data_IF_002301773995
#
_entry.id   IF_002301773995
#
_cell.length_a   1.000
_cell.length_b   1.000
_cell.length_c   1.000
_cell.angle_alpha   90.00
_cell.angle_beta   90.00
_cell.angle_gamma   90.00
#
_symmetry.space_group_name_H-M   'P 1'
#
loop_
_entity.id
_entity.type
_entity.pdbx_description
1 polymer ?
#
# COMPACT_ATOMS: atom_id res chain seq x y z
N UNK A 1 31.10 4.60 47.61
CA UNK A 1 31.84 4.49 46.49
C UNK A 1 31.46 4.68 44.71
N UNK A 2 30.32 5.61 44.68
CA UNK A 2 30.89 6.96 43.33
C UNK A 2 31.67 6.32 42.20
N UNK A 3 31.06 6.60 41.13
CA UNK A 3 31.51 7.61 40.42
C UNK A 3 29.77 8.07 39.93
N UNK A 4 29.15 9.32 40.00
CA UNK A 4 27.99 9.69 38.82
C UNK A 4 29.00 10.42 37.69
N UNK A 5 28.94 10.39 36.36
CA UNK A 5 29.23 11.18 35.79
C UNK A 5 28.19 11.82 34.52
N UNK A 6 28.60 13.18 34.63
CA UNK A 6 27.36 13.85 34.22
C UNK A 6 27.70 14.93 32.72
N UNK A 7 27.20 15.42 32.18
CA UNK A 7 27.06 16.60 31.55
C UNK A 7 27.74 16.76 30.30
N UNK A 8 27.45 17.13 28.98
CA UNK A 8 26.41 18.09 28.82
C UNK A 8 24.93 17.77 28.16
N UNK A 9 24.05 18.76 28.17
CA UNK A 9 23.12 19.20 27.39
C UNK A 9 23.82 20.22 26.40
N UNK A 10 23.22 20.03 24.96
CA UNK A 10 23.51 21.11 23.99
C UNK A 10 22.01 21.43 23.55
N UNK A 11 21.40 22.25 23.73
CA UNK A 11 20.49 22.97 23.02
C UNK A 11 20.37 22.86 21.58
N UNK A 12 19.22 22.98 20.89
CA UNK A 12 19.53 23.54 19.42
C UNK A 12 19.34 22.48 18.42
N UNK A 13 18.49 21.77 18.05
CA UNK A 13 18.52 21.26 16.97
C UNK A 13 17.14 20.87 16.31
N UNK A 14 16.17 21.71 15.82
CA UNK A 14 15.21 21.08 15.30
C UNK A 14 14.86 20.05 14.73
N UNK A 15 13.76 19.12 15.72
CA UNK A 15 13.49 17.78 15.52
C UNK A 15 13.01 18.06 13.93
N UNK A 16 13.25 17.64 13.13
CA UNK A 16 12.93 17.50 11.99
C UNK A 16 12.07 16.02 11.69
N UNK A 17 10.85 15.78 12.48
CA UNK A 17 9.92 14.47 12.25
C UNK A 17 10.07 13.87 10.66
N UNK A 18 10.86 12.55 11.05
CA UNK A 18 11.06 11.68 9.76
C UNK A 18 10.31 10.33 9.87
N UNK A 19 10.13 10.40 8.03
CA UNK A 19 9.53 9.49 7.85
C UNK A 19 10.64 7.91 8.26
N UNK A 20 10.35 7.17 8.95
CA UNK A 20 10.65 5.61 8.58
C UNK A 20 9.87 4.85 8.48
N UNK A 21 10.20 3.52 7.27
CA UNK A 21 9.83 2.46 6.44
C UNK A 21 10.53 1.36 6.91
N UNK A 22 9.99 0.10 7.26
CA UNK A 22 10.62 -1.27 7.57
C UNK A 22 10.10 -1.67 6.17
N UNK A 23 11.43 -3.06 5.95
CA UNK A 23 10.80 -3.95 4.75
C UNK A 23 10.81 -5.30 5.47
N UNK A 24 9.59 -6.05 4.48
CA UNK A 24 9.31 -7.15 5.02
C UNK A 24 9.80 -8.45 4.01
N UNK A 25 10.42 -8.96 3.67
CA UNK A 25 10.52 -10.06 2.92
C UNK A 25 9.57 -11.34 2.78
N UNK A 26 9.58 -12.55 1.99
CA UNK A 26 8.30 -13.02 1.64
C UNK A 26 8.94 -14.54 1.16
N UNK A 27 8.08 -15.56 2.09
CA UNK A 27 7.95 -17.15 1.89
C UNK A 27 6.02 -17.09 1.54
N UNK A 28 5.46 -17.52 0.91
CA UNK A 28 4.42 -18.31 0.33
C UNK A 28 3.50 -19.19 1.26
N UNK A 29 2.86 -18.87 2.28
CA UNK A 29 1.56 -19.59 2.94
C UNK A 29 0.69 -20.18 2.00
N UNK A 30 0.02 -21.49 2.46
CA UNK A 30 -1.48 -21.82 1.79
C UNK A 30 -3.05 -21.78 2.68
N UNK A 31 -3.61 -21.09 2.44
CA UNK A 31 -4.90 -20.97 2.19
C UNK A 31 -5.72 -21.82 1.84
N UNK A 32 -6.92 -21.87 3.14
CA UNK A 32 -7.71 -22.87 3.30
C UNK A 32 -9.07 -22.27 2.32
N UNK A 33 -9.86 -23.24 2.19
CA UNK A 33 -10.86 -23.08 0.67
C UNK A 33 -12.48 -22.99 1.66
N UNK A 34 -13.46 -22.33 1.13
CA UNK A 34 -14.68 -21.80 1.61
C UNK A 34 -15.48 -22.29 0.42
N UNK A 35 -16.05 -23.42 0.38
CA UNK A 35 -17.38 -23.62 -0.29
C UNK A 35 -18.63 -22.67 0.00
N UNK A 36 -18.68 -22.57 -1.43
CA UNK A 36 -20.23 -21.84 -1.94
C UNK A 36 -19.98 -20.16 -2.47
N UNK A 37 -18.98 -20.15 -3.13
CA UNK A 37 -18.38 -19.02 -3.07
C UNK A 37 -18.55 -18.28 -4.52
N UNK A 38 -18.62 -16.58 -4.62
CA UNK A 38 -18.63 -15.92 -5.86
C UNK A 38 -17.94 -16.69 -7.03
N UNK A 39 -19.02 -17.41 -8.09
CA UNK A 39 -18.02 -17.98 -9.76
C UNK A 39 -17.29 -17.03 -10.63
N UNK A 40 -17.61 -16.06 -10.66
CA UNK A 40 -17.63 -15.16 -11.63
C UNK A 40 -17.04 -13.78 -11.11
N UNK A 41 -16.29 -13.21 -12.23
CA UNK A 41 -16.25 -11.27 -11.68
C UNK A 41 -17.20 -10.47 -12.07
N UNK A 42 -18.50 -11.16 -12.52
CA UNK A 42 -19.82 -10.66 -12.75
C UNK A 42 -20.81 -10.50 -11.60
N UNK A 43 -20.38 -12.04 -10.82
CA UNK A 43 -21.02 -11.70 -9.80
C UNK A 43 -20.26 -10.91 -8.34
N UNK A 44 -19.21 -11.37 -8.85
CA UNK A 44 -18.76 -10.14 -7.62
C UNK A 44 -18.53 -9.16 -7.82
N UNK A 45 -18.87 -8.04 -8.81
CA UNK A 45 -18.97 -6.89 -9.08
C UNK A 45 -20.48 -6.52 -8.60
N UNK A 46 -21.49 -7.26 -8.70
CA UNK A 46 -22.79 -7.39 -8.48
C UNK A 46 -23.02 -6.94 -7.08
N UNK A 47 -22.49 -8.36 -6.37
CA UNK A 47 -22.03 -8.43 -5.34
C UNK A 47 -21.54 -7.07 -4.25
N UNK A 48 -20.28 -6.77 -5.03
CA UNK A 48 -20.06 -5.76 -4.31
C UNK A 48 -20.71 -3.95 -4.99
N UNK A 49 -21.50 -4.12 -5.85
CA UNK A 49 -21.86 -2.45 -6.31
C UNK A 49 -23.26 -3.00 -4.98
N UNK A 50 -23.75 -4.04 -4.65
CA UNK A 50 -25.09 -4.40 -3.75
C UNK A 50 -24.79 -3.38 -2.51
N UNK A 51 -23.67 -3.82 -2.24
CA UNK A 51 -23.11 -3.50 -0.78
C UNK A 51 -22.93 -1.64 -0.50
N UNK A 52 -22.27 -1.28 -2.22
CA UNK A 52 -21.72 0.06 -2.04
C UNK A 52 -22.55 0.96 -2.25
N UNK A 53 -23.94 0.43 -2.84
CA UNK A 53 -24.90 1.80 -3.81
C UNK A 53 -25.37 2.34 -2.41
N UNK A 54 -25.67 1.40 -1.06
CA UNK A 54 -26.31 2.45 -0.10
C UNK A 54 -25.26 2.98 0.58
N UNK A 55 -23.92 2.76 0.57
CA UNK A 55 -23.10 3.39 1.76
C UNK A 55 -22.55 4.95 1.11
N UNK A 56 -21.86 5.46 1.91
CA UNK A 56 -21.08 6.76 1.56
C UNK A 56 -20.07 7.04 0.40
N UNK A 57 -19.64 5.63 0.02
CA UNK A 57 -19.11 5.71 -1.29
C UNK A 57 -20.04 5.06 -2.61
N UNK A 58 -20.46 5.68 -3.02
CA UNK A 58 -21.56 5.25 -4.04
C UNK A 58 -21.51 5.88 -5.23
N UNK A 59 -20.64 6.88 -4.91
CA UNK A 59 -20.49 7.86 -6.28
C UNK A 59 -19.02 6.97 -6.95
N UNK A 60 -19.41 6.36 -8.07
CA UNK A 60 -18.28 5.51 -8.83
C UNK A 60 -17.76 6.27 -9.82
N UNK A 61 -16.43 6.19 -10.20
CA UNK A 61 -15.76 6.83 -11.29
C UNK A 61 -16.06 6.28 -12.33
N UNK A 62 -15.90 6.68 -13.70
CA UNK A 62 -16.65 6.28 -15.12
C UNK A 62 -16.03 4.92 -15.49
N UNK A 63 -14.63 4.43 -15.00
CA UNK A 63 -14.66 2.91 -15.34
C UNK A 63 -15.47 2.01 -14.56
N UNK A 64 -15.49 2.16 -12.96
CA UNK A 64 -16.57 1.53 -12.26
C UNK A 64 -17.95 1.55 -12.64
N UNK A 65 -18.07 2.76 -13.30
CA UNK A 65 -19.94 2.98 -13.77
C UNK A 65 -20.07 2.20 -15.17
N UNK A 66 -19.42 2.25 -15.92
CA UNK A 66 -19.47 1.30 -17.03
C UNK A 66 -19.30 -0.08 -16.59
N UNK A 67 -18.74 -0.53 -15.56
CA UNK A 67 -18.29 -1.86 -15.10
C UNK A 67 -19.94 -2.26 -14.60
N UNK A 68 -20.50 -1.83 -13.81
CA UNK A 68 -21.26 -1.59 -12.77
C UNK A 68 -22.79 -1.89 -13.74
N UNK A 69 -22.76 -0.71 -15.33
CA UNK A 69 -24.29 -0.90 -15.78
C UNK A 69 -24.27 -1.94 -16.74
N UNK A 70 -23.14 -2.64 -16.91
CA UNK A 70 -22.62 -3.92 -18.13
C UNK A 70 -23.09 -4.86 -17.13
N UNK A 71 -23.27 -4.86 -16.59
CA UNK A 71 -23.97 -6.07 -14.83
C UNK A 71 -25.45 -6.08 -15.17
N UNK A 72 -26.20 -6.79 -15.83
CA UNK A 72 -27.86 -7.44 -15.89
C UNK A 72 -27.47 -7.71 -14.54
N UNK A 73 -28.12 -6.98 -13.35
CA UNK A 73 -28.18 -6.79 -12.16
C UNK A 73 -29.70 -7.64 -11.91
N UNK A 74 -29.79 -9.08 -11.75
CA UNK A 74 -30.90 -9.26 -11.04
C UNK A 74 -31.28 -8.50 -9.82
N UNK A 75 -32.96 -8.43 -9.76
CA UNK A 75 -33.52 -7.35 -8.73
C UNK A 75 -33.56 -8.46 -7.25
N UNK A 76 -31.91 -8.58 -6.98
CA UNK A 76 -32.10 -9.37 -5.80
C UNK A 76 -31.09 -8.86 -5.18
N UNK A 77 -32.31 -7.75 -4.16
CA UNK A 77 -31.17 -6.89 -3.23
C UNK A 77 -31.04 -7.93 -2.19
N UNK A 78 -31.01 -8.87 -1.88
CA UNK A 78 -30.65 -9.41 -1.16
C UNK A 78 -28.91 -9.67 -0.62
N UNK A 79 -28.38 -9.05 0.25
CA UNK A 79 -27.14 -8.86 0.79
C UNK A 79 -27.13 -9.94 1.31
N UNK A 80 -25.35 -10.90 1.23
CA UNK A 80 -25.49 -12.18 2.16
C UNK A 80 -24.94 -11.49 3.47
N UNK A 81 -26.15 -11.07 4.55
CA UNK A 81 -25.25 -10.75 5.63
C UNK A 81 -24.26 -12.03 6.55
N UNK A 82 -23.98 -12.97 5.80
CA UNK A 82 -23.06 -13.81 6.05
C UNK A 82 -21.67 -13.32 5.69
N UNK A 83 -21.74 -12.45 4.45
CA UNK A 83 -20.55 -12.15 3.97
C UNK A 83 -19.99 -10.75 4.68
N UNK A 84 -20.87 -10.00 4.96
CA UNK A 84 -20.94 -8.50 5.72
C UNK A 84 -20.02 -9.11 7.38
N UNK A 85 -20.39 -9.72 7.76
CA UNK A 85 -20.05 -10.16 9.06
C UNK A 85 -18.60 -11.02 9.24
N UNK A 86 -18.00 -11.38 7.94
CA UNK A 86 -16.60 -11.76 7.61
C UNK A 86 -15.89 -10.91 7.57
N UNK A 87 -16.78 -9.65 6.94
CA UNK A 87 -15.48 -8.12 6.38
C UNK A 87 -15.15 -7.64 7.85
N UNK A 88 -16.25 -7.47 8.67
CA UNK A 88 -16.59 -6.62 9.99
C UNK A 88 -15.46 -7.47 10.64
N UNK A 89 -15.45 -8.88 10.94
CA UNK A 89 -14.54 -9.39 11.40
C UNK A 89 -13.13 -9.50 11.30
N UNK A 90 -12.55 -8.79 9.99
CA UNK A 90 -11.59 -9.07 9.28
C UNK A 90 -10.57 -9.12 8.23
N UNK A 91 -11.74 -10.04 7.99
CA UNK A 91 -11.59 -11.14 6.79
C UNK A 91 -11.76 -10.30 5.42
N UNK A 92 -11.32 -10.66 4.30
CA UNK A 92 -11.41 -10.46 3.05
C UNK A 92 -11.97 -11.13 2.07
N UNK A 93 -13.45 -11.93 1.89
CA UNK A 93 -13.95 -12.78 1.40
C UNK A 93 -13.66 -12.19 -0.08
N UNK A 94 -14.41 -11.30 -0.09
CA UNK A 94 -14.19 -10.28 -1.92
C UNK A 94 -13.47 -10.26 -2.35
N UNK A 95 -12.14 -9.82 -1.87
CA UNK A 95 -10.67 -10.35 -1.84
C UNK A 95 -10.23 -11.66 -2.84
N UNK A 96 -10.69 -12.43 -1.21
CA UNK A 96 -10.09 -13.67 -1.72
C UNK A 96 -10.66 -14.52 -3.02
N UNK A 97 -12.26 -13.96 -3.51
CA UNK A 97 -12.75 -14.56 -4.26
C UNK A 97 -12.06 -13.89 -5.92
N UNK A 98 -11.87 -12.05 -5.65
CA UNK A 98 -11.00 -11.72 -6.83
C UNK A 98 -10.02 -12.67 -7.09
N UNK A 99 -9.13 -13.30 -5.79
CA UNK A 99 -7.77 -13.78 -6.32
C UNK A 99 -7.59 -14.96 -7.27
N UNK A 100 -8.72 -15.79 -6.77
CA UNK A 100 -9.62 -17.07 -7.39
C UNK A 100 -10.03 -16.72 -8.94
N UNK A 101 -10.64 -15.89 -9.10
CA UNK A 101 -11.36 -15.57 -10.37
C UNK A 101 -10.26 -15.40 -11.07
N UNK A 102 -9.26 -14.38 -10.92
CA UNK A 102 -8.17 -14.07 -11.87
C UNK A 102 -6.98 -14.61 -11.48
N UNK A 103 -6.64 -15.77 -12.31
CA UNK A 103 -5.70 -16.25 -12.49
C UNK A 103 -4.22 -15.76 -12.45
N UNK A 104 -3.04 -15.99 -11.88
CA UNK A 104 -1.84 -15.31 -11.78
C UNK A 104 -1.32 -14.68 -12.81
N UNK A 105 -1.30 -15.58 -14.27
CA UNK A 105 -1.31 -14.96 -15.35
C UNK A 105 -2.10 -13.29 -15.81
N UNK A 106 -3.63 -13.48 -15.64
CA UNK A 106 -4.24 -11.82 -15.94
C UNK A 106 -3.69 -11.13 -14.78
N UNK A 107 -3.22 -11.71 -13.35
CA UNK A 107 -2.87 -10.52 -12.45
C UNK A 107 -1.26 -9.90 -12.49
N UNK A 108 -0.47 -11.01 -12.79
CA UNK A 108 0.67 -10.57 -13.24
C UNK A 108 0.96 -9.23 -14.37
N UNK A 109 0.34 -9.10 -15.06
CA UNK A 109 0.22 -7.52 -15.83
C UNK A 109 0.75 -6.03 -14.78
N UNK A 110 -0.35 -6.43 -13.98
CA UNK A 110 -1.06 -5.28 -12.82
C UNK A 110 -0.49 -5.62 -11.68
N UNK A 111 0.74 -6.38 -11.68
CA UNK A 111 1.15 -7.30 -10.44
C UNK A 111 0.42 -7.30 -8.68
N UNK A 112 -1.00 -7.41 -9.08
CA UNK A 112 -1.82 -7.70 -7.98
C UNK A 112 -1.55 -8.57 -7.05
N UNK A 113 -1.42 -8.61 -6.24
CA UNK A 113 -0.82 -9.57 -4.73
C UNK A 113 -1.38 -9.02 -3.73
N UNK A 114 -2.10 -9.61 -2.80
CA UNK A 114 -3.02 -9.41 -1.82
C UNK A 114 -2.08 -9.57 -0.96
N UNK A 115 -1.19 -8.41 0.08
CA UNK A 115 -0.68 -9.04 1.36
C UNK A 115 -1.83 -9.66 2.59
N UNK A 116 -0.95 -10.63 2.83
CA UNK A 116 -1.34 -11.61 4.40
C UNK A 116 -1.72 -11.07 5.50
N UNK A 117 -2.57 -11.27 6.01
CA UNK A 117 -3.46 -10.57 7.58
C UNK A 117 -2.11 -9.87 8.47
N UNK A 118 -1.26 -10.65 8.34
CA UNK A 118 -0.01 -10.97 9.76
C UNK A 118 0.94 -9.78 8.94
N UNK A 119 1.01 -9.58 8.07
CA UNK A 119 1.98 -8.32 7.04
C UNK A 119 0.95 -6.84 7.23
N UNK A 120 -0.14 -7.29 6.74
CA UNK A 120 -1.02 -6.03 7.26
C UNK A 120 -1.01 -5.46 8.65
N UNK A 121 -1.13 -6.70 9.46
CA UNK A 121 -1.35 -6.09 11.07
C UNK A 121 -0.27 -5.94 11.70
N UNK A 122 1.10 -5.88 11.00
CA UNK A 122 2.47 -5.74 11.44
C UNK A 122 2.82 -3.97 11.09
N UNK A 123 2.09 -3.97 9.92
CA UNK A 123 2.50 -2.28 9.26
C UNK A 123 1.29 -1.69 9.94
N UNK A 124 0.67 -1.67 10.17
CA UNK A 124 -0.52 -1.05 10.76
C UNK A 124 -0.29 -0.70 12.26
N UNK A 125 0.40 -1.78 12.66
CA UNK A 125 0.95 -1.63 14.03
C UNK A 125 1.93 -0.55 14.09
N UNK A 126 2.80 -0.65 13.41
CA UNK A 126 3.63 0.39 13.47
C UNK A 126 3.37 1.84 13.18
N UNK A 127 2.57 1.91 11.98
CA UNK A 127 1.76 3.25 11.97
C UNK A 127 1.03 4.05 13.04
N UNK A 128 0.60 2.79 13.95
CA UNK A 128 -0.09 3.20 14.69
C UNK A 128 0.72 3.59 16.55
N UNK A 129 1.84 3.36 16.41
CA UNK A 129 2.61 3.37 17.41
C UNK A 129 3.10 4.73 16.97
N UNK A 130 3.36 5.68 15.99
CA UNK A 130 4.18 6.82 15.62
C UNK A 130 2.65 8.06 15.81
N UNK A 131 3.17 9.11 15.21
CA UNK A 131 2.32 10.24 15.39
C UNK A 131 0.95 9.69 15.45
N UNK A 132 -0.23 9.91 15.62
CA UNK A 132 -1.65 9.55 15.09
C UNK A 132 -1.87 10.52 13.43
N UNK A 133 -1.98 9.89 12.47
CA UNK A 133 -2.06 10.40 11.40
C UNK A 133 -3.51 11.05 11.00
N UNK A 134 -3.17 12.28 10.32
CA UNK A 134 -5.01 12.20 10.04
C UNK A 134 -5.71 12.06 8.75
N UNK A 135 -4.70 11.19 8.14
CA UNK A 135 -4.87 10.71 6.66
C UNK A 135 -4.11 9.52 6.47
N UNK A 136 -4.41 8.75 6.14
CA UNK A 136 -3.64 6.83 5.71
C UNK A 136 -4.37 7.02 4.23
N UNK A 137 -2.97 6.65 3.61
CA UNK A 137 -3.09 6.57 1.67
C UNK A 137 -2.18 5.55 1.63
N UNK A 138 -2.90 4.15 1.10
CA UNK A 138 -2.54 3.45 0.38
C UNK A 138 -2.37 3.58 -1.60
N UNK A 139 -1.07 3.57 -1.95
CA UNK A 139 -1.28 3.65 -3.18
C UNK A 139 -1.39 2.28 -4.04
N UNK A 140 -2.15 1.94 -3.66
CA UNK A 140 -2.32 -0.01 -4.90
C UNK A 140 -3.22 -0.39 -4.18
N UNK A 141 -4.46 0.32 -3.56
CA UNK A 141 -5.07 -0.56 -2.30
C UNK A 141 -5.28 -1.52 -2.57
N UNK A 142 -5.66 -2.36 -3.98
CA UNK A 142 -6.47 -3.85 -4.15
C UNK A 142 -8.05 -3.59 -3.54
N UNK A 143 -8.17 -4.59 -2.61
CA UNK A 143 -9.28 -4.41 -1.88
C UNK A 143 -9.58 -3.86 -0.65
N UNK A 144 -8.84 -3.12 -0.29
CA UNK A 144 -8.80 -2.15 0.53
C UNK A 144 -8.15 -3.35 2.22
N UNK A 145 -7.23 -3.84 1.95
CA UNK A 145 -6.82 -4.35 3.20
C UNK A 145 -6.16 -3.66 4.54
N UNK A 146 -5.19 -3.00 4.05
CA UNK A 146 -4.46 -2.38 4.54
C UNK A 146 -5.33 -0.77 4.98
N UNK A 147 -6.46 -0.55 4.18
CA UNK A 147 -7.27 0.75 5.20
C UNK A 147 -8.24 0.33 5.55
N UNK A 148 -8.92 -1.15 5.41
CA UNK A 148 -9.77 -1.48 6.63
C UNK A 148 -9.13 -1.73 8.00
N UNK A 149 -7.79 -2.93 7.83
CA UNK A 149 -6.86 -2.66 9.20
C UNK A 149 -6.56 -1.34 9.63
N UNK A 150 -6.63 -0.26 9.21
CA UNK A 150 -6.00 1.18 9.48
C UNK A 150 -7.12 2.03 10.39
N UNK A 151 -8.09 1.16 9.31
CA UNK A 151 -9.14 2.16 9.80
C UNK A 151 -9.82 2.06 11.56
N UNK A 152 -9.69 0.87 11.39
CA UNK A 152 -9.92 -0.19 12.34
C UNK A 152 -9.32 0.53 13.66
N UNK A 153 -7.50 0.61 13.48
CA UNK A 153 -6.70 1.33 14.15
C UNK A 153 -6.71 2.74 14.71
N UNK A 154 -7.36 3.45 13.68
CA UNK A 154 -7.06 4.48 13.44
C UNK A 154 -8.20 5.44 13.24
N UNK A 155 -9.03 5.48 14.07
CA UNK A 155 -10.76 5.78 14.16
C UNK A 155 -10.90 6.84 13.42
N UNK A 156 -10.37 8.20 13.49
CA UNK A 156 -9.92 9.74 13.49
C UNK A 156 -9.65 9.88 11.64
N UNK A 157 -8.45 8.70 11.37
CA UNK A 157 -8.25 9.13 10.34
C UNK A 157 -9.02 9.07 8.90
N UNK A 158 -8.69 9.99 7.63
CA UNK A 158 -9.28 9.69 6.62
C UNK A 158 -8.18 8.84 6.20
N UNK A 159 -9.18 7.78 5.36
CA UNK A 159 -8.49 6.43 4.34
C UNK A 159 -8.70 6.87 3.03
N UNK A 160 -7.54 6.96 2.67
CA UNK A 160 -7.48 7.03 0.46
C UNK A 160 -6.75 6.02 0.08
N UNK A 161 -7.51 5.50 -0.84
CA UNK A 161 -7.43 4.51 -1.51
C UNK A 161 -6.70 4.73 -3.08
N UNK A 162 -5.86 4.50 -3.97
CA UNK A 162 -5.74 4.51 -5.03
C UNK A 162 -5.61 3.24 -5.86
N UNK A 163 -6.27 2.92 -6.63
CA UNK A 163 -6.30 1.39 -7.76
C UNK A 163 -6.59 1.62 -8.92
N UNK A 164 -5.50 0.83 -9.91
CA UNK A 164 -5.97 1.10 -11.56
C UNK A 164 -7.15 0.57 -11.77
N UNK A 165 -7.58 -0.68 -11.17
CA UNK A 165 -8.22 -1.87 -11.42
C UNK A 165 -9.75 -1.26 -10.93
N UNK A 166 -10.63 -1.14 -12.26
CA UNK A 166 -12.12 -0.41 -11.61
C UNK A 166 -12.93 -2.15 -10.58
N UNK A 167 -12.71 -3.38 -11.21
CA UNK A 167 -13.24 -4.09 -10.50
C UNK A 167 -12.54 -4.43 -8.92
N UNK A 168 -11.51 -4.12 -8.63
CA UNK A 168 -10.19 -4.09 -7.26
C UNK A 168 -11.33 -2.89 -6.65
N UNK A 169 -11.02 -1.38 -6.94
CA UNK A 169 -11.56 -0.87 -6.44
C UNK A 169 -12.80 -0.68 -6.10
N UNK A 170 -14.06 -1.30 -7.05
CA UNK A 170 -15.46 -1.52 -6.74
C UNK A 170 -15.30 -2.56 -5.11
N UNK A 171 -14.82 -3.30 -5.05
CA UNK A 171 -14.42 -4.05 -3.94
C UNK A 171 -13.94 -3.87 -2.34
N UNK A 172 -12.87 -2.73 -2.64
CA UNK A 172 -12.42 -2.11 -1.63
C UNK A 172 -13.62 -0.91 -1.37
N UNK A 173 -15.01 -0.11 -2.00
CA UNK A 173 -15.48 0.19 -1.82
C UNK A 173 -16.47 -0.55 -1.12
N UNK A 174 -16.67 -1.77 -1.28
CA UNK A 174 -17.80 -2.73 -0.84
C UNK A 174 -17.08 -3.36 0.78
N UNK A 175 -15.75 -3.11 0.60
CA UNK A 175 -15.21 -3.59 1.64
C UNK A 175 -15.17 -2.47 2.87
N UNK A 176 -15.22 -1.61 2.57
CA UNK A 176 -15.15 0.01 3.42
C UNK A 176 -16.63 0.67 3.69
N UNK A 177 -17.55 -0.28 2.74
CA UNK A 177 -18.65 -0.17 3.19
C UNK A 177 -19.59 -0.82 4.41
N UNK A 178 -18.57 -2.39 3.80
CA UNK A 178 -19.38 -3.13 4.96
C UNK A 178 -18.96 -2.86 6.47
N UNK A 179 -17.68 -2.62 6.48
CA UNK A 179 -17.07 -2.17 7.69
C UNK A 179 -17.24 -0.92 8.20
N UNK A 180 -18.65 0.18 7.52
CA UNK A 180 -18.58 0.89 8.35
C UNK A 180 -17.76 2.51 8.14
N UNK A 181 -16.55 2.63 7.61
CA UNK A 181 -15.65 3.07 7.25
C UNK A 181 -15.78 3.95 6.13
N UNK A 182 -16.86 3.71 5.00
CA UNK A 182 -17.18 4.53 4.33
C UNK A 182 -17.20 5.92 4.51
N UNK A 183 -17.84 6.85 5.26
CA UNK A 183 -18.60 8.24 5.44
C UNK A 183 -16.55 8.50 5.94
N UNK A 184 -15.73 8.10 6.03
CA UNK A 184 -14.06 9.01 6.08
C UNK A 184 -13.51 7.91 5.23
N UNK A 185 -14.25 7.24 3.84
CA UNK A 185 -13.04 7.10 3.09
C UNK A 185 -12.84 8.22 1.74
N UNK A 186 -12.07 7.31 1.21
CA UNK A 186 -12.23 7.72 -0.96
C UNK A 186 -11.36 7.02 -1.41
N UNK A 187 -12.09 6.72 -2.56
CA UNK A 187 -11.25 5.98 -3.87
C UNK A 187 -10.85 5.76 -4.71
N UNK A 188 -9.91 5.99 -5.56
CA UNK A 188 -9.61 7.10 -6.73
C UNK A 188 -9.11 6.26 -7.46
N UNK A 189 -10.13 5.67 -8.57
CA UNK A 189 -9.81 4.98 -9.67
C UNK A 189 -8.23 5.83 -10.95
N UNK A 190 -7.13 5.34 -10.98
CA UNK A 190 -6.61 5.72 -11.82
C UNK A 190 -4.87 5.39 -11.04
N UNK A 191 -4.02 5.77 -11.58
CA UNK A 191 -2.63 5.10 -11.51
C UNK A 191 -2.16 6.07 -10.51
N UNK A 192 -1.01 5.14 -9.29
CA UNK A 192 -1.05 6.49 -8.61
C UNK A 192 0.05 7.41 -8.77
N UNK A 193 1.00 6.99 -9.51
CA UNK A 193 2.15 8.11 -10.02
C UNK A 193 1.70 9.39 -10.72
N UNK A 194 0.57 9.18 -11.22
CA UNK A 194 0.01 10.63 -11.50
C UNK A 194 -1.65 11.26 -10.98
N UNK A 195 -2.00 10.32 -9.27
CA UNK A 195 -3.65 10.25 -8.71
C UNK A 195 -3.18 11.76 -8.18
N UNK A 196 -4.06 12.31 -7.99
CA UNK A 196 -4.20 13.91 -7.36
C UNK A 196 -4.52 14.03 -5.76
N UNK A 197 -3.74 13.57 -4.77
CA UNK A 197 -4.46 12.81 -3.61
C UNK A 197 -4.83 14.44 -2.92
N UNK A 198 -5.05 15.59 -3.51
CA UNK A 198 -5.29 16.83 -2.66
C UNK A 198 -4.69 16.93 -1.35
N UNK A 199 -4.50 18.49 -1.52
CA UNK A 199 -3.91 18.84 -0.06
C UNK A 199 -4.60 18.37 1.60
N UNK A 200 -4.08 18.29 2.33
CA UNK A 200 -4.64 17.86 4.07
C UNK A 200 -3.70 18.32 4.76
N UNK A 201 -4.51 18.68 5.82
CA UNK A 201 -3.88 18.77 7.04
C UNK A 201 -3.47 18.54 8.08
N UNK A 202 -2.14 18.14 8.81
CA UNK A 202 -2.05 17.26 9.70
C UNK A 202 -1.46 16.17 8.82
N UNK A 203 -0.50 15.39 9.43
CA UNK A 203 0.37 13.79 8.94
C UNK A 203 -0.31 13.03 7.90
N UNK A 204 0.02 12.93 7.22
CA UNK A 204 0.21 11.81 6.05
C UNK A 204 0.58 10.43 6.72
N UNK A 205 0.09 9.56 6.65
CA UNK A 205 0.72 7.95 6.56
C UNK A 205 0.79 7.41 5.39
N UNK A 206 1.70 7.01 4.66
CA UNK A 206 1.60 6.33 3.22
C UNK A 206 1.59 4.19 3.58
N UNK A 207 1.31 3.79 3.18
CA UNK A 207 0.79 2.86 3.97
C UNK A 207 0.36 1.44 2.63
N UNK A 208 1.27 0.81 2.08
CA UNK A 208 0.73 -0.54 0.86
C UNK A 208 1.86 -1.93 0.76
N UNK A 209 0.76 -2.18 -0.74
CA UNK A 209 2.17 -3.03 -1.13
C UNK A 209 2.41 -2.63 -2.39
N UNK A 210 3.14 -2.28 -2.77
CA UNK A 210 3.17 -1.51 -4.51
C UNK A 210 3.15 -2.50 -5.39
N UNK A 211 2.73 -2.70 -6.85
CA UNK A 211 2.81 -3.75 -7.65
C UNK A 211 4.26 -3.78 -8.14
N UNK A 212 4.33 -5.45 -7.86
CA UNK A 212 5.59 -6.35 -8.65
C UNK A 212 5.79 -6.24 -10.16
N UNK A 213 5.72 -5.46 -10.73
CA UNK A 213 5.90 -5.09 -12.49
C UNK A 213 7.18 -4.89 -12.44
N UNK A 214 7.95 -6.03 -13.44
CA UNK A 214 9.16 -6.14 -13.96
C UNK A 214 9.42 -4.70 -15.00
N UNK A 215 10.86 -4.44 -15.17
CA UNK A 215 11.02 -3.21 -16.05
C UNK A 215 10.58 -3.54 -17.49
N UNK A 216 10.29 -5.03 -17.69
CA UNK A 216 10.13 -5.00 -19.29
C UNK A 216 8.98 -5.03 -19.52
N UNK A 217 7.80 -4.90 -18.52
CA UNK A 217 6.87 -4.82 -18.93
C UNK A 217 6.22 -3.15 -18.55
N UNK A 218 7.41 -2.57 -18.30
CA UNK A 218 6.71 -0.79 -17.57
C UNK A 218 6.73 -0.40 -19.23
N UNK A 219 6.36 -0.01 -19.49
CA UNK A 219 5.64 0.94 -20.85
C UNK A 219 6.38 1.92 -20.71
N UNK A 220 6.76 2.74 -22.09
CA UNK A 220 8.10 3.47 -22.07
C UNK A 220 7.85 5.09 -21.75
N UNK A 221 6.36 5.55 -21.33
CA UNK A 221 6.01 6.96 -20.77
C UNK A 221 5.90 6.94 -19.53
N UNK A 222 6.07 5.48 -18.88
CA UNK A 222 6.59 5.61 -17.21
C UNK A 222 7.93 5.48 -16.91
N UNK A 223 8.66 4.82 -17.76
CA UNK A 223 10.17 5.27 -17.58
C UNK A 223 10.59 6.62 -17.66
N UNK A 224 9.87 7.12 -18.91
CA UNK A 224 10.55 9.00 -19.02
C UNK A 224 9.85 9.26 -17.82
N UNK A 225 8.76 9.18 -17.22
CA UNK A 225 7.93 9.78 -16.03
C UNK A 225 8.84 9.62 -15.01
N UNK A 226 9.79 7.94 -14.83
CA UNK A 226 10.71 8.08 -13.84
C UNK A 226 11.72 8.79 -13.55
N UNK A 227 12.36 9.19 -15.01
CA UNK A 227 13.74 9.61 -15.33
C UNK A 227 13.59 11.00 -15.08
N UNK A 228 12.29 11.78 -15.79
CA UNK A 228 11.99 13.44 -15.58
C UNK A 228 11.56 13.77 -13.78
N UNK A 229 10.74 12.87 -13.54
CA UNK A 229 10.90 13.11 -11.65
C UNK A 229 11.73 13.01 -10.81
N UNK A 230 12.88 12.07 -10.81
CA UNK A 230 14.21 11.47 -10.41
C UNK A 230 15.34 12.52 -10.57
N UNK A 231 15.11 13.32 -11.71
CA UNK A 231 15.95 14.41 -12.01
C UNK A 231 15.58 15.87 -11.48
N UNK A 232 14.39 15.78 -11.32
CA UNK A 232 13.82 17.00 -10.68
C UNK A 232 14.32 17.04 -9.55
N UNK A 233 14.49 15.89 -8.26
CA UNK A 233 14.56 15.75 -7.26
C UNK A 233 16.53 15.50 -7.08
N UNK A 234 17.41 15.88 -8.44
CA UNK A 234 18.66 15.34 -8.29
C UNK A 234 19.48 13.98 -8.14
N UNK A 235 18.25 13.17 -8.57
CA UNK A 235 18.83 11.40 -8.45
C UNK A 235 18.76 11.16 -10.02
N UNK A 236 19.48 10.22 -9.87
CA UNK A 236 19.58 9.70 -11.27
C UNK A 236 18.16 8.06 -10.76
N UNK A 237 17.73 7.76 -11.92
CA UNK A 237 16.57 6.64 -11.78
C UNK A 237 18.07 5.39 -13.04
N UNK A 238 17.09 4.17 -12.98
CA UNK A 238 17.27 3.22 -13.71
C UNK A 238 15.94 2.19 -14.96
N UNK A 239 16.22 2.52 -15.95
CA UNK A 239 15.03 2.27 -16.83
C UNK A 239 15.41 0.73 -16.46
N UNK A 240 15.83 -0.21 -15.47
CA UNK A 240 15.92 -1.52 -14.86
C UNK A 240 14.87 -1.61 -14.29
N UNK A 241 14.35 -0.33 -13.52
CA UNK A 241 13.80 -0.43 -11.96
C UNK A 241 12.26 -0.63 -11.89
N UNK A 242 11.79 -1.73 -11.30
CA UNK A 242 10.73 -2.54 -11.02
C UNK A 242 9.45 -0.78 -11.01
N UNK A 243 7.97 -1.50 -10.95
CA UNK A 243 6.96 -0.73 -10.46
C UNK A 243 7.27 -0.30 -9.04
N UNK A 244 7.68 -0.82 -8.24
CA UNK A 244 7.67 -0.59 -6.78
C UNK A 244 8.51 0.93 -6.48
N UNK A 245 9.54 0.86 -7.36
CA UNK A 245 10.36 2.15 -6.81
C UNK A 245 9.89 3.36 -7.83
N UNK A 246 8.71 3.09 -9.27
CA UNK A 246 8.12 4.57 -9.27
C UNK A 246 7.15 4.81 -8.28
N UNK A 247 6.38 3.88 -7.16
CA UNK A 247 5.18 4.26 -6.41
C UNK A 247 6.46 4.61 -5.11
N UNK A 248 7.53 4.35 -4.96
CA UNK A 248 8.56 5.06 -4.04
C UNK A 248 8.66 6.69 -4.44
N UNK A 249 8.71 6.54 -5.40
CA UNK A 249 9.13 7.64 -5.88
C UNK A 249 7.90 8.96 -5.89
N UNK A 250 7.10 8.25 -6.86
CA UNK A 250 5.14 8.93 -6.23
C UNK A 250 5.20 9.50 -4.83
N UNK A 251 5.13 8.62 -4.28
CA UNK A 251 5.06 8.85 -2.70
C UNK A 251 6.09 9.98 -1.74
N UNK A 252 7.13 9.82 -2.31
CA UNK A 252 8.32 11.10 -2.27
C UNK A 252 7.62 12.24 -2.60
N UNK A 253 7.14 12.13 -3.98
CA UNK A 253 6.65 13.51 -4.60
C UNK A 253 5.51 13.94 -4.05
N UNK A 254 4.74 13.51 -3.20
CA UNK A 254 3.05 13.07 -2.72
C UNK A 254 3.52 13.39 -0.98
N UNK A 255 4.54 12.95 -0.63
CA UNK A 255 4.83 13.47 0.95
C UNK A 255 5.43 14.75 1.63
N UNK A 256 4.88 15.46 2.58
CA UNK A 256 5.08 16.74 3.31
C UNK A 256 6.19 16.44 4.47
N UNK A 257 6.85 17.33 5.02
CA UNK A 257 7.36 17.39 6.01
C UNK A 257 6.38 17.21 7.34
N UNK A 258 6.77 15.69 8.15
CA UNK A 258 5.90 15.09 8.95
C UNK A 258 5.08 14.06 8.75
N UNK A 259 4.63 13.67 7.34
CA UNK A 259 4.44 12.72 6.74
C UNK A 259 5.68 11.66 7.06
N UNK A 260 4.91 9.82 6.80
CA UNK A 260 5.38 8.73 7.31
C UNK A 260 5.17 7.61 6.83
N UNK A 261 5.70 6.80 6.90
CA UNK A 261 5.00 5.55 5.76
C UNK A 261 6.03 4.28 5.81
N UNK A 262 5.09 3.24 5.43
CA UNK A 262 5.88 1.97 5.36
C UNK A 262 5.05 1.16 4.36
N UNK A 263 5.76 0.20 3.26
CA UNK A 263 5.96 0.25 2.22
C UNK A 263 6.12 -1.06 2.03
N UNK A 264 5.61 -2.79 1.24
CA UNK A 264 5.93 -3.91 1.24
C UNK A 264 7.06 -3.78 -0.25
N UNK A 265 8.11 -4.36 -0.18
CA UNK A 265 9.11 -4.07 -1.67
C UNK A 265 9.87 -5.46 -1.47
N UNK A 266 10.37 -5.45 -2.96
CA UNK A 266 11.37 -7.03 -3.24
C UNK A 266 12.95 -6.61 -1.94
N UNK A 267 13.16 -7.35 -2.41
CA UNK A 267 14.77 -6.71 -1.02
C UNK A 267 15.87 -6.66 -2.13
N UNK A 268 15.76 -6.93 -3.57
CA UNK A 268 16.89 -6.86 -4.73
C UNK A 268 17.32 -5.61 -4.88
N UNK A 269 16.72 -4.29 -4.47
CA UNK A 269 16.59 -3.27 -4.60
C UNK A 269 18.35 -2.54 -4.09
N UNK A 270 18.19 -3.35 -2.60
CA UNK A 270 19.34 -3.18 -1.45
C UNK A 270 20.91 -3.51 -2.39
N UNK A 271 20.83 -4.68 -3.45
CA UNK A 271 22.54 -5.10 -3.75
C UNK A 271 22.69 -4.97 -4.69
N UNK A 272 21.87 -4.43 -5.73
CA UNK A 272 21.36 -4.33 -7.39
C UNK A 272 21.94 -2.90 -7.62
N UNK A 273 21.98 -2.22 -9.41
CA UNK A 273 22.88 -1.55 -9.33
C UNK A 273 21.43 -0.17 -9.84
N UNK A 274 20.15 -0.65 -10.25
CA UNK A 274 19.02 -0.44 -10.64
C UNK A 274 18.49 0.21 -8.95
N UNK A 275 18.77 0.21 -8.23
CA UNK A 275 18.55 0.02 -6.62
C UNK A 275 19.56 1.48 -5.92
N UNK A 276 19.99 1.98 -6.99
CA UNK A 276 20.71 3.31 -6.51
C UNK A 276 19.61 4.49 -6.25
N UNK A 277 18.48 4.79 -6.77
CA UNK A 277 17.24 5.53 -6.53
C UNK A 277 16.56 5.19 -4.93
N UNK A 278 16.00 3.74 -5.25
CA UNK A 278 15.04 4.33 -3.65
C UNK A 278 16.21 4.01 -2.59
N UNK A 279 17.29 3.24 -2.81
CA UNK A 279 18.72 3.97 -1.68
C UNK A 279 18.97 5.52 -1.33
N UNK A 280 18.84 6.10 -2.13
CA UNK A 280 18.94 7.98 -2.36
C UNK A 280 17.55 8.44 -1.93
N UNK A 281 16.59 7.59 -2.49
CA UNK A 281 15.21 8.72 -1.96
C UNK A 281 15.01 8.16 -0.31
N UNK A 282 15.48 7.20 0.29
CA UNK A 282 15.83 6.56 1.91
C UNK A 282 16.47 7.83 1.97
N UNK A 283 18.18 8.18 1.54
CA UNK A 283 18.55 8.83 2.60
C UNK A 283 18.59 10.03 2.40
N UNK A 284 17.98 10.67 1.38
CA UNK A 284 17.70 12.32 1.56
C UNK A 284 16.23 12.47 1.46
N UNK A 285 14.84 11.71 1.03
CA UNK A 285 13.45 12.27 0.66
C UNK A 285 12.62 12.00 1.84
N UNK A 286 13.04 10.38 2.01
CA UNK A 286 12.16 9.99 2.90
C UNK A 286 12.95 9.41 4.22
N UNK A 287 13.72 10.32 4.90
CA UNK A 287 13.98 10.41 6.45
C UNK A 287 15.07 8.91 6.73
N UNK A 288 14.81 7.91 5.52
CA UNK A 288 16.00 6.94 5.54
C UNK A 288 17.50 7.00 6.37
N UNK A 289 17.86 6.64 7.58
CA UNK A 289 19.72 7.25 8.57
C UNK A 289 20.13 5.84 7.33
N UNK A 290 20.94 6.42 6.95
CA UNK A 290 22.47 5.41 6.40
C UNK A 290 23.71 6.09 7.97
N UNK A 291 23.66 5.16 8.73
CA UNK A 291 25.04 5.52 9.61
C UNK A 291 26.12 5.74 8.92
N UNK A 292 26.44 6.68 8.86
CA UNK A 292 28.06 6.73 8.43
C UNK A 292 29.35 5.96 8.05
N UNK A 293 29.48 4.47 9.07
CA UNK A 293 29.88 3.35 8.89
C UNK A 293 29.17 2.58 7.96
N UNK A 294 28.22 2.49 7.01
CA UNK A 294 27.66 1.98 6.46
C UNK A 294 26.71 0.85 6.59
N UNK A 295 26.01 1.49 8.16
CA UNK A 295 25.48 -0.12 8.65
C UNK A 295 24.02 0.70 8.69
N UNK A 296 22.82 0.26 7.28
CA UNK A 296 21.91 0.40 7.49
C UNK A 296 21.12 0.37 8.55
N UNK A 297 20.84 0.87 9.72
CA UNK A 297 19.70 0.67 10.62
C UNK A 297 18.40 0.48 9.83
N UNK A 298 18.21 -0.77 8.96
CA UNK A 298 17.16 -1.46 8.82
C UNK A 298 17.01 -2.59 9.30
N UNK A 299 15.47 -2.20 10.76
CA UNK A 299 15.44 -3.55 11.32
C UNK A 299 14.83 -4.63 10.82
N UNK A 300 16.04 -5.01 9.38
CA UNK A 300 15.24 -6.27 8.74
C UNK A 300 15.13 -7.44 9.82
N UNK A 301 14.39 -8.19 10.25
CA UNK A 301 14.36 -9.35 10.95
C UNK A 301 14.49 -10.62 9.91
N UNK A 302 15.75 -10.71 9.79
CA UNK A 302 16.18 -12.36 9.31
C UNK A 302 15.96 -13.45 10.24
N UNK A 303 15.21 -14.19 9.97
CA UNK A 303 15.26 -15.54 10.06
C UNK A 303 16.53 -16.97 9.85
N UNK A 304 16.67 -16.97 10.30
CA UNK A 304 18.33 -17.80 9.80
C UNK A 304 18.41 -18.91 9.07
N UNK A 305 18.17 -19.51 8.01
CA UNK A 305 18.58 -20.24 7.86
C UNK A 305 20.04 -20.86 6.67
N UNK A 306 20.77 -21.54 6.93
CA UNK A 306 22.20 -22.07 6.31
C UNK A 306 22.74 -21.81 5.07
N UNK A 307 23.34 -20.44 4.52
CA UNK A 307 24.51 -20.70 4.12
C UNK A 307 25.15 -19.21 3.42
N UNK A 308 26.23 -19.26 3.37
CA UNK A 308 27.24 -17.91 3.23
C UNK A 308 26.91 -17.13 2.99
N UNK A 309 27.60 -15.72 3.52
CA UNK A 309 27.63 -14.57 3.30
C UNK A 309 28.65 -14.06 2.52
N UNK A 310 27.95 -13.32 1.62
CA UNK A 310 28.71 -12.22 0.72
C UNK A 310 28.64 -10.78 0.89
N UNK A 311 29.62 -10.48 1.80
CA UNK A 311 29.51 -9.17 2.17
C UNK A 311 29.56 -7.86 0.98
N UNK A 312 28.13 -6.81 0.93
CA UNK A 312 29.20 -5.46 0.55
C UNK A 312 28.02 -4.51 1.30
N UNK A 313 29.04 -3.26 1.65
CA UNK A 313 28.88 -2.07 2.34
C UNK A 313 27.18 -1.76 2.29
#
# INVERSE_FOLDING_TARGET
>A
MCLRTSIPHTQGGTMSDCIQMTLIDREASPRAEAEGGLCSEHELAHTAWSIVRHGGLAELSEPESTLVHTLELPDRDAIDGRLIDLIRAGQDPLGDAFMRLRPPDQRRPLGATYTPPEIVSSMVSWVAERSRPCRVVDPGTGSARFLLAAGRALPDALLVGVEIDPLAALLARANLTAARLDHRAQILVGDYRNADLGEFGGATAFIGNPPYVRHHQIETQWKEWLATNSTALGLKASGLAGMHVHFMLATALHARPGDFGTLVTSSEWLDVNYGHLPRMLFATQLGGRIDPLGRSTCNAVRRHGHHRVNRVF
#
